data_IF_978482136923
#
_entry.id   IF_978482136923
#
_cell.length_a   1.000
_cell.length_b   1.000
_cell.length_c   1.000
_cell.angle_alpha   90.00
_cell.angle_beta   90.00
_cell.angle_gamma   90.00
#
_symmetry.space_group_name_H-M   'P 1'
#
loop_
_entity.id
_entity.type
_entity.pdbx_description
1 polymer ?
#
# COMPACT_ATOMS: atom_id res chain seq x y z
N UNK A 1 20.40 7.04 -12.48
CA UNK A 1 20.17 6.07 -12.58
C UNK A 1 18.94 6.16 -12.62
N UNK A 2 18.44 4.92 -13.53
CA UNK A 2 16.71 4.95 -14.31
C UNK A 2 16.00 4.58 -13.73
N UNK A 3 14.67 5.04 -12.99
CA UNK A 3 13.91 4.38 -12.24
C UNK A 3 13.35 3.11 -12.25
N UNK A 4 13.51 3.07 -14.35
CA UNK A 4 12.92 1.46 -14.72
C UNK A 4 13.96 0.36 -14.06
N UNK A 5 15.57 0.94 -14.15
CA UNK A 5 16.35 -0.20 -14.00
C UNK A 5 16.16 -0.55 -12.54
N UNK A 6 16.13 0.39 -11.56
CA UNK A 6 15.79 0.14 -9.85
C UNK A 6 14.95 -0.60 -9.63
N UNK A 7 13.45 -0.32 -10.83
CA UNK A 7 12.47 -0.87 -10.11
C UNK A 7 12.68 -2.45 -10.43
N UNK A 8 12.97 -2.29 -12.18
CA UNK A 8 13.38 -3.90 -12.29
C UNK A 8 14.33 -4.84 -11.63
N UNK A 9 15.34 -4.03 -11.30
CA UNK A 9 16.25 -4.58 -9.90
C UNK A 9 15.61 -4.75 -8.46
N UNK A 10 14.80 -4.29 -8.00
CA UNK A 10 13.76 -4.74 -6.98
C UNK A 10 13.49 -5.96 -7.17
N UNK A 11 12.54 -5.54 -8.46
CA UNK A 11 11.57 -6.82 -8.68
C UNK A 11 12.15 -8.50 -8.98
N UNK A 12 13.10 -7.86 -9.49
CA UNK A 12 14.46 -9.46 -9.51
C UNK A 12 14.76 -9.95 -8.25
N UNK A 13 14.88 -9.46 -7.23
CA UNK A 13 15.33 -9.24 -5.88
C UNK A 13 14.40 -10.15 -4.93
N UNK A 14 12.95 -9.67 -5.40
CA UNK A 14 12.14 -10.97 -4.60
C UNK A 14 11.61 -11.56 -5.42
N UNK A 15 11.60 -11.28 -7.08
CA UNK A 15 11.21 -12.69 -7.35
C UNK A 15 12.18 -13.69 -7.36
N UNK A 16 13.66 -13.70 -6.93
CA UNK A 16 15.09 -14.53 -6.99
C UNK A 16 15.56 -14.43 -7.90
N UNK A 17 14.90 -14.01 -9.46
CA UNK A 17 15.67 -14.20 -10.81
C UNK A 17 16.64 -13.00 -11.00
N UNK A 18 17.78 -13.82 -12.06
CA UNK A 18 18.58 -12.57 -12.54
C UNK A 18 18.61 -11.75 -13.70
N UNK A 19 17.66 -12.84 -14.86
CA UNK A 19 17.58 -12.40 -15.80
C UNK A 19 16.55 -11.71 -16.44
N UNK A 20 16.71 -10.22 -17.14
CA UNK A 20 15.53 -9.49 -17.66
C UNK A 20 14.50 -10.17 -17.90
N UNK A 21 14.88 -11.87 -18.77
CA UNK A 21 13.99 -12.41 -19.53
C UNK A 21 12.91 -13.08 -18.55
N UNK A 22 13.35 -13.89 -17.55
CA UNK A 22 12.46 -14.41 -16.43
C UNK A 22 11.84 -13.58 -15.95
N UNK A 23 11.86 -12.17 -15.83
CA UNK A 23 11.31 -11.45 -15.54
C UNK A 23 9.81 -11.13 -16.20
N UNK A 24 10.44 -11.54 -17.38
CA UNK A 24 9.14 -10.91 -18.77
C UNK A 24 8.18 -11.95 -18.75
N UNK A 25 8.79 -13.52 -18.63
CA UNK A 25 7.93 -14.81 -18.22
C UNK A 25 7.02 -14.49 -17.23
N UNK A 26 7.23 -14.03 -16.15
CA UNK A 26 6.99 -14.30 -14.92
C UNK A 26 5.56 -13.32 -14.63
N UNK A 27 6.01 -11.68 -15.26
CA UNK A 27 5.13 -10.82 -15.56
C UNK A 27 3.90 -11.24 -16.64
N UNK A 28 3.97 -12.30 -17.50
CA UNK A 28 3.12 -12.86 -18.75
C UNK A 28 3.19 -11.69 -19.79
N UNK A 29 4.38 -11.04 -19.99
CA UNK A 29 4.93 -10.30 -21.41
C UNK A 29 6.25 -10.83 -21.92
N UNK A 30 6.16 -10.52 -23.15
CA UNK A 30 7.38 -10.60 -24.10
C UNK A 30 8.76 -10.24 -23.90
N UNK A 31 10.09 -10.88 -23.61
CA UNK A 31 10.99 -9.89 -23.46
C UNK A 31 11.14 -8.91 -24.43
N UNK A 32 10.73 -8.82 -25.56
CA UNK A 32 11.10 -7.89 -26.47
C UNK A 32 9.92 -6.57 -25.73
N UNK A 33 9.30 -6.81 -26.04
CA UNK A 33 7.73 -6.08 -24.83
C UNK A 33 8.52 -5.38 -23.98
N UNK A 34 9.61 -6.07 -23.04
CA UNK A 34 9.89 -5.48 -21.93
C UNK A 34 11.01 -4.63 -21.92
N UNK A 35 12.02 -5.12 -23.24
CA UNK A 35 12.86 -4.27 -23.57
C UNK A 35 12.28 -2.71 -24.51
N UNK A 36 10.99 -2.96 -24.90
CA UNK A 36 10.88 -1.82 -25.61
C UNK A 36 9.78 -0.73 -24.71
N UNK A 37 9.35 -1.22 -23.71
CA UNK A 37 9.19 -0.72 -22.52
C UNK A 37 10.55 -0.12 -21.84
N UNK A 38 11.41 -0.58 -21.27
CA UNK A 38 12.89 -0.11 -20.93
C UNK A 38 13.08 0.92 -21.94
N UNK A 39 13.36 0.92 -22.46
CA UNK A 39 13.38 2.34 -24.15
C UNK A 39 12.72 3.43 -23.92
N UNK A 40 11.58 3.15 -23.41
CA UNK A 40 10.16 4.32 -23.39
C UNK A 40 10.22 4.74 -21.97
N UNK A 41 11.61 4.21 -21.02
CA UNK A 41 10.92 4.71 -19.43
C UNK A 41 9.36 4.39 -18.87
N UNK A 42 8.57 3.22 -19.50
CA UNK A 42 7.40 3.07 -18.66
C UNK A 42 7.53 1.37 -18.45
N UNK A 43 7.02 1.44 -17.22
CA UNK A 43 6.87 0.18 -16.20
C UNK A 43 5.93 -0.18 -16.20
N UNK A 44 6.03 -2.07 -16.27
CA UNK A 44 4.87 -2.87 -16.25
C UNK A 44 3.93 -2.92 -15.24
N UNK A 45 3.57 -1.88 -14.77
CA UNK A 45 2.79 -1.81 -13.10
C UNK A 45 1.43 -2.59 -13.38
N UNK A 46 0.90 -2.22 -14.37
CA UNK A 46 -0.66 -3.18 -14.58
C UNK A 46 0.24 -4.79 -14.01
N UNK A 47 0.75 -4.82 -14.95
CA UNK A 47 1.06 -6.53 -15.32
C UNK A 47 1.82 -6.92 -13.63
N UNK A 48 2.54 -6.07 -12.91
CA UNK A 48 3.01 -6.15 -11.86
C UNK A 48 2.35 -6.20 -10.53
N UNK A 49 0.85 -5.37 -10.19
CA UNK A 49 -0.27 -5.57 -9.69
C UNK A 49 -1.07 -6.96 -10.18
N UNK A 50 -1.34 -7.05 -11.44
CA UNK A 50 -1.89 -8.36 -11.78
C UNK A 50 -1.16 -9.37 -11.24
N UNK A 51 0.27 -9.37 -11.31
CA UNK A 51 1.28 -10.88 -10.76
C UNK A 51 0.99 -10.69 -9.20
N UNK A 52 1.12 -9.70 -8.81
CA UNK A 52 0.72 -9.74 -6.81
C UNK A 52 -0.80 -10.42 -6.93
N UNK A 53 -1.74 -9.94 -7.27
CA UNK A 53 -3.16 -10.66 -7.34
C UNK A 53 -3.03 -11.93 -7.34
N UNK A 54 -2.74 -12.34 -8.49
CA UNK A 54 -2.67 -14.17 -9.14
C UNK A 54 -2.24 -15.08 -8.03
N UNK A 55 -0.84 -14.58 -7.71
CA UNK A 55 0.13 -14.61 -7.34
C UNK A 55 0.49 -14.58 -5.81
N UNK A 56 -0.29 -14.54 -4.91
CA UNK A 56 -0.05 -13.77 -3.47
C UNK A 56 0.83 -14.83 -2.62
N UNK A 57 0.91 -16.11 -3.06
CA UNK A 57 2.39 -17.26 -2.79
C UNK A 57 3.96 -16.36 -2.98
N UNK A 58 3.66 -15.59 -3.68
CA UNK A 58 5.26 -14.92 -3.98
C UNK A 58 5.19 -13.86 -3.10
N UNK A 59 4.19 -13.38 -2.22
CA UNK A 59 4.42 -12.14 -1.12
C UNK A 59 5.23 -10.82 -1.54
N UNK A 60 5.20 -10.23 -3.16
CA UNK A 60 5.25 -8.95 -3.58
C UNK A 60 5.21 -7.92 -3.07
N UNK A 61 5.93 -7.15 -2.54
CA UNK A 61 5.88 -5.95 -2.09
C UNK A 61 5.95 -4.76 -3.57
N UNK A 62 4.57 -4.83 -4.07
CA UNK A 62 4.62 -3.86 -4.99
C UNK A 62 4.94 -2.68 -4.44
N UNK A 63 4.65 -1.90 -3.45
CA UNK A 63 5.17 -0.78 -2.94
C UNK A 63 6.74 -0.55 -3.09
N UNK A 64 7.33 -1.53 -2.62
CA UNK A 64 8.88 -1.90 -2.28
C UNK A 64 9.38 -1.78 -4.02
N UNK A 65 8.72 -2.42 -4.83
CA UNK A 65 9.06 -2.69 -6.15
C UNK A 65 9.22 -1.44 -7.06
N UNK A 66 8.36 -0.34 -6.89
CA UNK A 66 7.66 0.72 -7.46
C UNK A 66 8.39 2.21 -7.18
N UNK A 67 8.57 2.13 -5.55
CA UNK A 67 9.40 3.81 -4.53
C UNK A 67 10.34 2.89 -3.72
N UNK A 68 10.82 1.91 -3.76
CA UNK A 68 11.85 1.84 -3.27
C UNK A 68 12.21 1.62 -1.79
N UNK A 69 11.39 2.17 -1.05
CA UNK A 69 10.78 1.73 0.27
C UNK A 69 9.44 0.71 0.52
N UNK A 70 9.91 0.32 1.77
CA UNK A 70 8.66 -0.47 2.52
C UNK A 70 7.55 1.12 2.61
N UNK A 71 6.34 1.22 1.84
CA UNK A 71 5.84 2.12 2.23
C UNK A 71 5.11 1.42 3.30
N UNK A 72 5.00 2.38 4.45
CA UNK A 72 4.33 2.01 5.48
C UNK A 72 2.42 2.50 4.92
N UNK A 73 1.72 1.75 6.15
CA UNK A 73 -0.01 1.59 5.65
C UNK A 73 -0.22 2.88 5.62
N UNK A 74 0.01 3.94 6.22
CA UNK A 74 -0.06 5.56 5.72
C UNK A 74 0.07 6.16 4.76
N UNK A 75 1.48 5.40 4.16
CA UNK A 75 2.14 6.21 2.92
C UNK A 75 1.55 4.78 1.60
N UNK A 76 0.83 4.21 1.88
CA UNK A 76 -0.06 3.56 1.14
C UNK A 76 -1.15 3.89 0.85
N UNK A 77 -1.82 4.45 2.04
CA UNK A 77 -3.23 5.05 1.98
C UNK A 77 -2.99 6.22 1.14
N UNK A 78 -2.25 6.86 1.06
CA UNK A 78 -1.96 8.03 0.61
C UNK A 78 -1.60 8.14 -0.70
N UNK A 79 -0.66 6.99 -1.02
CA UNK A 79 -0.34 6.83 -2.25
C UNK A 79 -1.96 6.29 -3.33
N UNK A 80 -2.37 5.68 -2.52
CA UNK A 80 -3.82 4.78 -3.22
C UNK A 80 -4.57 6.30 -3.71
N UNK A 81 -5.01 7.18 -2.39
CA UNK A 81 -6.20 8.54 -2.61
C UNK A 81 -4.88 9.30 -3.67
N UNK A 82 -3.74 9.35 -3.32
CA UNK A 82 -3.49 9.87 -4.90
C UNK A 82 -3.59 10.08 -6.50
N UNK A 83 -3.86 8.37 -6.10
CA UNK A 83 -3.80 7.48 -7.36
C UNK A 83 -5.37 7.92 -7.99
N UNK A 84 -5.85 7.47 -6.58
CA UNK A 84 -7.46 7.20 -7.45
C UNK A 84 -8.20 8.94 -7.57
N UNK A 85 -7.46 9.79 -7.03
CA UNK A 85 -7.92 11.36 -7.49
C UNK A 85 -6.88 11.91 -7.51
N UNK A 86 -6.37 12.43 -8.69
CA UNK A 86 -5.32 12.82 -9.24
C UNK A 86 -5.19 14.05 -9.20
N UNK A 87 -4.75 15.07 -8.78
CA UNK A 87 -5.02 16.46 -7.90
C UNK A 87 -5.63 17.20 -8.99
N UNK A 88 -6.11 17.33 -10.04
CA UNK A 88 -7.00 17.73 -11.15
C UNK A 88 -8.28 18.07 -10.83
N UNK A 89 -9.06 16.54 -9.70
CA UNK A 89 -9.98 16.63 -10.04
C UNK A 89 -10.49 16.68 -8.37
N UNK A 90 -9.84 16.93 -7.32
CA UNK A 90 -11.09 17.01 -6.07
C UNK A 90 -11.66 17.89 -6.03
N UNK A 91 -12.65 18.57 -5.71
CA UNK A 91 -13.92 19.73 -5.21
C UNK A 91 -13.56 20.05 -4.39
N UNK A 92 -13.37 20.94 -4.04
CA UNK A 92 -12.73 22.04 -3.09
C UNK A 92 -12.74 21.52 -1.17
N UNK A 93 -13.97 21.36 -1.33
CA UNK A 93 -14.94 20.05 -0.27
C UNK A 93 -14.41 19.20 0.52
N UNK A 94 -14.12 17.99 -0.72
CA UNK A 94 -13.77 16.46 -0.20
C UNK A 94 -12.16 16.51 -0.16
N UNK A 95 -11.18 17.75 -1.29
CA UNK A 95 -9.91 17.57 -0.29
C UNK A 95 -9.57 18.22 1.05
N UNK A 96 -10.71 19.57 1.46
CA UNK A 96 -10.77 19.74 3.37
C UNK A 96 -11.24 18.53 3.36
N UNK A 97 -12.25 17.72 3.76
CA UNK A 97 -12.42 16.66 3.99
C UNK A 97 -11.23 15.56 4.35
N UNK A 98 -10.28 15.20 3.07
CA UNK A 98 -9.28 14.67 3.69
C UNK A 98 -8.48 15.01 4.20
N UNK A 99 -7.82 16.20 4.34
CA UNK A 99 -7.01 17.30 5.04
C UNK A 99 -7.82 17.19 6.29
N UNK A 100 -8.72 17.61 6.62
CA UNK A 100 -9.36 17.69 7.82
C UNK A 100 -9.32 16.21 8.87
N UNK A 101 -9.36 14.76 7.67
CA UNK A 101 -9.43 13.37 8.05
C UNK A 101 -8.05 13.42 8.90
N UNK A 102 -6.88 13.69 7.83
CA UNK A 102 -5.39 13.32 7.91
C UNK A 102 -5.00 14.55 9.39
N UNK A 103 -5.47 15.47 9.21
CA UNK A 103 -4.97 16.19 10.68
C UNK A 103 -5.48 15.95 11.82
N UNK A 104 -7.01 14.99 11.53
CA UNK A 104 -7.24 14.16 13.04
C UNK A 104 -6.52 12.86 13.43
N UNK A 105 -6.23 12.34 12.05
CA UNK A 105 -5.51 10.94 12.47
C UNK A 105 -3.68 11.44 13.14
N UNK A 106 -3.47 12.32 12.68
CA UNK A 106 -1.59 12.58 12.99
C UNK A 106 -2.13 13.10 14.22
N UNK A 107 -3.19 14.28 14.88
CA UNK A 107 -3.29 14.33 16.15
C UNK A 107 -3.41 12.85 17.10
N UNK A 108 -4.25 11.89 16.62
CA UNK A 108 -4.08 10.20 17.44
C UNK A 108 -3.23 9.44 17.12
N UNK A 109 -2.33 9.93 16.08
CA UNK A 109 -1.08 9.26 15.61
C UNK A 109 -0.33 8.48 16.96
N UNK A 110 -0.44 8.73 18.07
CA UNK A 110 0.34 8.82 19.48
C UNK A 110 -0.15 7.45 20.27
N UNK A 111 -1.59 8.09 20.40
CA UNK A 111 -2.61 7.37 20.58
C UNK A 111 -2.63 5.71 19.79
N UNK A 112 -2.45 5.85 18.42
CA UNK A 112 -2.81 4.45 17.79
C UNK A 112 -1.71 3.91 17.66
N UNK A 113 -0.39 4.46 17.81
CA UNK A 113 1.13 3.40 18.24
C UNK A 113 0.96 2.92 19.38
N UNK A 114 0.39 3.61 20.54
CA UNK A 114 0.41 3.25 21.98
C UNK A 114 -0.50 1.90 22.28
N UNK A 115 -1.14 1.96 21.33
CA UNK A 115 -2.39 0.74 21.61
C UNK A 115 -1.92 -0.45 20.60
N UNK A 116 -1.30 0.07 19.58
CA UNK A 116 -0.91 -1.26 18.95
C UNK A 116 0.59 -1.77 19.53
N UNK A 117 1.31 -0.96 20.52
CA UNK A 117 2.56 -1.56 21.58
C UNK A 117 2.02 -2.39 22.70
N UNK A 118 0.63 -2.22 23.10
CA UNK A 118 -0.24 -3.20 24.36
C UNK A 118 -0.47 -4.02 23.59
N UNK A 119 -1.17 -3.78 21.89
CA UNK A 119 -2.10 -4.86 21.75
C UNK A 119 -0.82 -6.19 21.08
N UNK A 120 0.11 -5.78 20.66
CA UNK A 120 1.22 -6.86 20.05
C UNK A 120 1.88 -7.51 21.92
N UNK A 121 1.53 -7.31 22.72
CA UNK A 121 1.92 -8.30 24.54
C UNK A 121 0.87 -9.18 24.29
N UNK A 122 -0.16 -8.98 23.85
CA UNK A 122 -1.83 -9.46 24.67
C UNK A 122 -2.13 -10.78 23.38
N UNK A 123 -2.36 -11.81 24.20
CA UNK A 123 -3.06 -13.08 23.67
C UNK A 123 -4.05 -12.70 22.98
N UNK A 124 -4.26 -13.57 21.77
CA UNK A 124 -5.82 -13.28 20.47
C UNK A 124 -7.18 -13.65 21.81
N UNK A 125 -7.27 -13.89 22.72
CA UNK A 125 -8.02 -13.47 23.34
C UNK A 125 -8.39 -12.37 24.11
N UNK A 126 -7.70 -11.72 24.49
CA UNK A 126 -7.63 -10.54 25.18
C UNK A 126 -8.07 -9.69 24.21
N UNK A 127 -7.04 -9.84 22.77
CA UNK A 127 -7.34 -8.57 21.74
C UNK A 127 -8.62 -8.70 21.33
N UNK A 128 -9.24 -9.80 21.15
CA UNK A 128 -10.83 -10.34 21.33
C UNK A 128 -12.03 -9.99 21.91
N UNK A 129 -11.24 -9.28 23.40
CA UNK A 129 -12.00 -8.59 24.45
C UNK A 129 -12.11 -7.38 24.04
N UNK A 130 -10.86 -7.14 23.71
CA UNK A 130 -10.61 -5.47 23.72
C UNK A 130 -11.74 -5.40 22.35
N UNK A 131 -11.63 -5.87 21.21
CA UNK A 131 -12.37 -5.34 20.22
C UNK A 131 -13.84 -5.18 20.29
N UNK A 132 -14.84 -6.47 21.04
CA UNK A 132 -15.71 -6.61 21.72
C UNK A 132 -16.21 -5.01 22.80
N UNK A 133 -15.32 -4.53 23.58
CA UNK A 133 -15.44 -3.64 24.23
C UNK A 133 -15.40 -2.47 23.59
N UNK A 134 -14.66 -2.01 22.60
CA UNK A 134 -14.41 -1.04 21.71
C UNK A 134 -16.06 -0.68 21.06
N UNK A 135 -16.34 -1.85 19.94
CA UNK A 135 -17.98 -1.60 19.69
C UNK A 135 -18.97 -1.21 20.68
N UNK A 136 -18.65 -1.86 21.69
CA UNK A 136 -19.42 -1.46 23.09
C UNK A 136 -19.60 0.00 23.15
N UNK A 137 -18.02 0.60 22.84
CA UNK A 137 -18.25 1.89 23.58
C UNK A 137 -18.69 2.70 22.11
N UNK A 138 -18.32 2.11 21.06
CA UNK A 138 -18.69 3.26 19.94
C UNK A 138 -20.08 3.39 19.58
N UNK A 139 -20.77 1.86 20.15
CA UNK A 139 -22.57 1.78 19.71
C UNK A 139 -23.15 3.11 21.02
N UNK A 140 -22.35 3.40 22.36
CA UNK A 140 -22.68 3.74 23.12
C UNK A 140 -22.31 5.32 22.85
N UNK A 141 -21.43 5.95 21.91
CA UNK A 141 -21.42 7.11 21.19
C UNK A 141 -21.97 7.85 20.51
N UNK A 142 -22.47 6.31 19.67
CA UNK A 142 -23.52 6.81 18.21
C UNK A 142 -24.71 7.35 18.65
N UNK A 143 -25.38 6.22 20.18
CA UNK A 143 -26.52 6.54 21.07
C UNK A 143 -26.89 8.16 21.43
N UNK A 144 -25.58 8.68 22.06
CA UNK A 144 -25.62 9.99 22.60
C UNK A 144 -25.46 11.00 21.93
N UNK A 145 -25.72 10.73 20.53
CA UNK A 145 -25.30 11.65 18.96
C UNK A 145 -26.38 11.64 18.29
N UNK A 146 -27.64 10.31 18.91
CA UNK A 146 -28.80 10.90 18.43
C UNK A 146 -29.99 11.53 19.48
#
# INVERSE_FOLDING_TARGET
MNYFEEALLRLKQQLKVRDDKDVAVILGISAAALNMRKKRGNFPETELYALAAKRPDLRLDVGLVLHGDRLTPDQRVALAVTAAYPPAGIPDAAAQGVRMFLELNDKRRAQYQRIGEILDDCSDDAVELVMQLVDKLHQVEIKARR
#
